data_IF_968068218323
#
_entry.id   IF_968068218323
#
_cell.length_a   1.000
_cell.length_b   1.000
_cell.length_c   1.000
_cell.angle_alpha   90.00
_cell.angle_beta   90.00
_cell.angle_gamma   90.00
#
_symmetry.space_group_name_H-M   'P 1'
#
loop_
_entity.id
_entity.type
_entity.pdbx_description
1 polymer ?
#
# COMPACT_ATOMS: atom_id res chain seq x y z
N UNK A 1 -15.11 0.65 -37.06
CA UNK A 1 -14.02 -0.15 -37.34
C UNK A 1 -12.52 0.43 -36.51
N UNK A 2 -12.97 1.93 -36.26
CA UNK A 2 -11.70 2.52 -35.61
C UNK A 2 -11.51 1.82 -33.93
N UNK A 3 -12.29 1.44 -33.43
CA UNK A 3 -12.36 1.36 -32.05
C UNK A 3 -11.47 -0.63 -31.99
N UNK A 4 -11.92 -1.29 -33.39
CA UNK A 4 -11.20 -2.41 -33.16
C UNK A 4 -9.45 -2.38 -33.63
N UNK A 5 -9.62 -1.14 -34.45
CA UNK A 5 -8.20 -0.96 -34.65
C UNK A 5 -7.20 -0.81 -33.62
N UNK A 6 -7.68 0.36 -32.58
CA UNK A 6 -7.32 0.47 -31.67
C UNK A 6 -6.60 -0.75 -30.92
N UNK A 7 -7.50 -1.33 -30.70
CA UNK A 7 -7.56 -2.54 -29.37
C UNK A 7 -6.59 -3.50 -29.85
N UNK A 8 -6.02 -3.43 -31.24
CA UNK A 8 -5.19 -4.52 -32.08
C UNK A 8 -3.68 -3.90 -31.97
N UNK A 9 -3.79 -2.64 -32.15
CA UNK A 9 -2.48 -1.84 -32.40
C UNK A 9 -2.08 -2.15 -30.82
N UNK A 10 -2.71 -1.84 -29.19
CA UNK A 10 -2.33 -2.04 -28.45
C UNK A 10 -2.21 -3.45 -27.98
N UNK A 11 -3.03 -4.51 -28.55
CA UNK A 11 -2.59 -5.76 -27.99
C UNK A 11 -0.87 -6.03 -28.38
N UNK A 12 -0.66 -5.54 -29.77
CA UNK A 12 0.24 -5.92 -30.58
C UNK A 12 1.88 -5.84 -29.78
N UNK A 13 1.43 -4.01 -29.53
CA UNK A 13 2.39 -3.82 -28.32
C UNK A 13 2.76 -3.97 -27.50
N UNK A 14 1.80 -4.37 -26.42
CA UNK A 14 1.79 -5.01 -25.08
C UNK A 14 2.65 -6.20 -25.31
N UNK A 15 1.78 -7.44 -26.09
CA UNK A 15 2.37 -9.01 -26.64
C UNK A 15 4.16 -8.54 -27.09
N UNK A 16 4.04 -7.95 -28.10
CA UNK A 16 5.27 -6.95 -28.51
C UNK A 16 6.53 -6.89 -27.80
N UNK A 17 5.90 -5.61 -26.31
CA UNK A 17 7.14 -5.38 -25.58
C UNK A 17 7.12 -6.91 -24.90
N UNK A 18 6.43 -7.34 -24.16
CA UNK A 18 6.48 -8.96 -23.32
C UNK A 18 7.40 -9.89 -23.94
N UNK A 19 6.99 -10.40 -25.45
CA UNK A 19 8.54 -10.99 -25.90
C UNK A 19 9.32 -10.29 -26.46
N UNK A 20 10.07 -8.88 -26.25
CA UNK A 20 11.39 -8.03 -26.42
C UNK A 20 11.80 -8.68 -25.59
N UNK A 21 11.25 -8.22 -24.16
CA UNK A 21 11.38 -8.18 -22.69
C UNK A 21 12.10 -10.08 -22.24
N UNK A 22 11.50 -10.63 -22.77
CA UNK A 22 11.60 -11.85 -22.79
C UNK A 22 13.05 -12.04 -23.18
N UNK A 23 12.98 -12.35 -24.88
CA UNK A 23 13.88 -11.86 -25.24
C UNK A 23 15.30 -11.14 -24.81
N UNK A 24 15.31 -10.35 -24.59
CA UNK A 24 16.48 -9.38 -23.97
C UNK A 24 16.90 -9.53 -22.52
N UNK A 25 15.94 -10.59 -21.75
CA UNK A 25 15.95 -11.29 -20.36
C UNK A 25 17.26 -12.29 -20.87
N UNK A 26 17.43 -13.10 -21.88
CA UNK A 26 18.31 -14.12 -22.42
C UNK A 26 19.29 -13.96 -22.91
N UNK A 27 19.32 -12.04 -23.36
CA UNK A 27 20.69 -11.83 -23.79
C UNK A 27 21.80 -11.13 -22.75
N UNK A 28 23.10 -10.84 -22.80
CA UNK A 28 24.17 -10.83 -22.18
C UNK A 28 24.09 -8.93 -22.02
N UNK A 29 22.75 -8.71 -22.43
CA UNK A 29 22.04 -7.18 -22.38
C UNK A 29 22.48 -6.49 -20.44
N UNK A 30 23.26 -5.44 -20.42
CA UNK A 30 23.33 -4.48 -19.53
C UNK A 30 22.55 -3.31 -19.52
N UNK A 31 23.27 -1.84 -19.09
CA UNK A 31 22.50 -0.80 -19.48
C UNK A 31 22.74 -0.45 -21.09
N UNK A 32 23.41 -0.87 -22.10
CA UNK A 32 22.94 -0.94 -23.32
C UNK A 32 22.33 -2.35 -24.07
N UNK A 33 21.42 -2.28 -25.06
CA UNK A 33 20.78 -3.77 -25.56
C UNK A 33 22.27 -4.11 -26.23
N UNK A 34 22.87 -5.81 -25.67
CA UNK A 34 23.91 -6.65 -26.69
C UNK A 34 22.24 -7.86 -27.10
N UNK A 35 22.44 -7.96 -28.32
CA UNK A 35 22.12 -9.11 -28.69
C UNK A 35 22.34 -10.63 -28.46
N UNK A 36 23.81 -10.85 -27.92
CA UNK A 36 24.57 -11.68 -27.85
C UNK A 36 23.49 -12.72 -26.81
N UNK A 37 23.02 -14.04 -27.42
CA UNK A 37 22.63 -15.03 -26.55
C UNK A 37 23.20 -15.47 -25.63
N UNK A 38 22.72 -15.44 -24.12
CA UNK A 38 23.49 -15.82 -23.13
C UNK A 38 22.30 -17.17 -22.32
N UNK A 39 21.30 -17.24 -23.18
CA UNK A 39 20.43 -17.95 -22.17
C UNK A 39 19.88 -17.99 -20.77
N UNK A 40 20.08 -18.61 -20.07
CA UNK A 40 19.56 -18.82 -18.16
C UNK A 40 20.53 -17.61 -17.90
N UNK A 41 21.55 -18.25 -17.93
CA UNK A 41 23.08 -17.76 -17.12
C UNK A 41 23.03 -16.17 -16.17
N UNK A 42 21.70 -15.38 -16.80
CA UNK A 42 21.67 -13.79 -15.91
C UNK A 42 20.78 -14.57 -14.98
N UNK A 43 19.66 -15.39 -15.11
CA UNK A 43 19.04 -15.71 -14.29
C UNK A 43 19.30 -16.82 -13.00
N UNK A 44 20.53 -17.24 -13.23
CA UNK A 44 21.25 -18.19 -12.39
C UNK A 44 22.24 -17.16 -11.69
N UNK A 45 22.54 -16.21 -12.31
CA UNK A 45 23.35 -15.27 -11.69
C UNK A 45 22.85 -14.35 -10.91
N UNK A 46 21.38 -13.94 -10.95
CA UNK A 46 20.59 -13.77 -9.87
C UNK A 46 20.19 -14.40 -8.87
N UNK A 47 20.22 -15.37 -8.75
CA UNK A 47 19.84 -16.30 -7.61
C UNK A 47 21.02 -16.65 -6.61
N UNK A 48 22.25 -16.50 -7.26
CA UNK A 48 23.47 -16.65 -6.49
C UNK A 48 24.12 -15.28 -6.08
N UNK A 49 22.53 -14.30 -6.25
CA UNK A 49 23.47 -12.75 -5.48
C UNK A 49 23.00 -12.35 -4.38
N UNK A 50 23.62 -12.61 -3.44
CA UNK A 50 22.87 -12.03 -2.01
C UNK A 50 22.25 -10.40 -1.62
N UNK A 51 22.08 -9.75 -2.67
CA UNK A 51 21.32 -8.32 -3.01
C UNK A 51 20.07 -9.17 -3.07
N UNK A 52 20.25 -10.03 -4.23
CA UNK A 52 18.82 -10.03 -4.38
C UNK A 52 17.82 -10.76 -3.50
N UNK A 53 18.23 -11.74 -2.75
CA UNK A 53 17.67 -12.19 -1.13
C UNK A 53 17.54 -11.15 -0.42
N UNK A 54 18.31 -10.09 0.31
CA UNK A 54 17.60 -8.72 0.61
C UNK A 54 16.85 -7.95 0.05
N UNK A 55 16.50 -8.18 -1.79
CA UNK A 55 15.64 -7.37 -1.83
C UNK A 55 14.02 -7.97 -1.78
N UNK A 56 14.03 -9.21 -2.16
CA UNK A 56 12.96 -10.23 -1.98
C UNK A 56 12.59 -10.34 -0.73
N UNK A 57 13.55 -10.49 0.55
CA UNK A 57 13.10 -10.25 2.17
C UNK A 57 12.24 -8.55 2.00
N UNK A 58 13.11 -7.87 1.95
CA UNK A 58 12.69 -6.80 2.26
C UNK A 58 10.98 -6.73 1.45
N UNK A 59 11.36 -7.03 -0.06
CA UNK A 59 10.00 -6.69 -0.75
C UNK A 59 8.69 -7.42 0.00
N UNK A 60 8.72 -8.85 0.88
CA UNK A 60 7.76 -9.62 1.49
C UNK A 60 7.11 -8.85 3.10
N UNK A 61 8.15 -8.26 2.83
CA UNK A 61 7.96 -7.39 4.84
C UNK A 61 7.23 -6.31 4.26
N UNK A 62 7.66 -5.62 3.52
CA UNK A 62 6.81 -4.40 2.99
C UNK A 62 5.48 -4.63 2.36
N UNK A 63 5.49 -5.52 1.36
CA UNK A 63 4.24 -5.81 1.14
C UNK A 63 3.29 -6.54 2.29
N UNK A 64 3.39 -7.43 2.67
CA UNK A 64 2.75 -7.80 4.07
C UNK A 64 2.37 -6.56 5.12
N UNK A 65 3.67 -6.22 5.48
CA UNK A 65 2.99 -5.08 6.43
C UNK A 65 2.00 -3.77 6.06
N UNK A 66 2.93 -3.51 4.98
CA UNK A 66 1.99 -1.99 3.70
C UNK A 66 0.38 -2.68 3.78
N UNK A 67 0.11 -3.98 3.10
CA UNK A 67 -1.55 -3.91 2.68
C UNK A 67 -2.11 -3.97 4.31
N UNK A 68 -1.35 -4.95 5.45
CA UNK A 68 -2.25 -5.53 6.48
C UNK A 68 -2.37 -4.09 7.08
N UNK A 69 -1.73 -3.35 7.55
CA UNK A 69 -1.48 -1.69 8.40
C UNK A 69 -2.51 -0.84 7.47
N UNK A 70 -2.29 -1.17 5.99
CA UNK A 70 -3.32 -0.37 5.30
C UNK A 70 -4.93 -0.55 5.78
N UNK A 71 -5.15 -1.89 5.35
CA UNK A 71 -6.35 -2.59 5.59
C UNK A 71 -6.60 -2.23 7.02
N UNK A 72 -6.21 -2.31 7.98
CA UNK A 72 -6.48 -2.29 9.44
C UNK A 72 -6.79 -0.97 9.53
N UNK A 73 -5.80 0.22 9.35
CA UNK A 73 -6.39 1.62 9.86
C UNK A 73 -7.33 1.90 8.44
N UNK A 74 -7.40 1.66 7.42
CA UNK A 74 -8.51 1.85 6.56
C UNK A 74 -9.82 1.58 6.90
N UNK A 75 -10.17 0.14 7.23
CA UNK A 75 -11.20 -0.27 8.43
C UNK A 75 -11.76 0.47 9.14
N UNK A 76 -10.48 0.24 10.17
CA UNK A 76 -10.88 1.38 11.51
C UNK A 76 -11.32 2.80 11.20
N UNK A 77 -10.84 3.25 10.86
CA UNK A 77 -10.99 4.85 10.40
C UNK A 77 -12.27 4.80 9.87
N UNK A 78 -12.90 4.22 8.54
CA UNK A 78 -14.14 4.05 8.27
C UNK A 78 -15.28 3.79 9.26
N UNK A 79 -14.96 3.00 9.81
CA UNK A 79 -15.77 2.13 10.72
C UNK A 79 -16.13 3.91 12.13
N UNK A 80 -15.32 4.45 11.88
CA UNK A 80 -15.30 5.62 13.13
C UNK A 80 -15.94 6.69 12.24
N UNK A 81 -15.90 7.00 11.00
CA UNK A 81 -16.36 7.99 10.08
C UNK A 81 -17.82 7.80 9.68
N UNK A 82 -18.41 6.66 9.60
CA UNK A 82 -19.63 5.97 9.48
C UNK A 82 -20.63 6.26 10.32
N UNK A 83 -19.78 6.69 11.63
CA UNK A 83 -20.73 7.31 13.06
C UNK A 83 -20.99 8.85 12.44
N UNK A 84 -22.31 9.12 12.70
CA UNK A 84 -22.87 10.26 12.14
C UNK A 84 -22.18 11.91 12.98
N UNK A 85 -20.82 11.88 12.72
CA UNK A 85 -19.72 13.02 13.11
C UNK A 85 -20.28 14.34 12.14
N UNK A 86 -20.50 15.17 13.08
CA UNK A 86 -20.64 16.36 12.36
C UNK A 86 -19.64 16.68 11.61
N UNK A 87 -18.29 16.55 12.16
CA UNK A 87 -17.09 17.23 10.96
C UNK A 87 -16.41 16.26 10.30
N UNK A 88 -17.03 14.87 9.50
CA UNK A 88 -17.05 14.08 8.83
C UNK A 88 -15.95 14.34 7.61
N UNK A 89 -16.39 15.55 6.62
CA UNK A 89 -15.99 16.21 5.90
C UNK A 89 -14.79 16.55 5.69
N UNK A 90 -14.55 17.50 6.92
CA UNK A 90 -12.76 17.64 7.59
C UNK A 90 -12.13 16.60 7.61
N UNK A 91 -12.88 15.90 8.36
CA UNK A 91 -11.72 14.58 8.87
C UNK A 91 -11.50 14.07 7.78
N UNK A 92 -12.34 13.75 6.86
CA UNK A 92 -11.96 12.84 5.40
C UNK A 92 -11.08 13.40 4.43
N UNK A 93 -11.09 15.03 4.30
CA UNK A 93 -10.27 15.64 3.79
C UNK A 93 -8.34 15.56 3.95
N UNK A 94 -9.13 15.90 5.78
CA UNK A 94 -7.04 15.46 6.49
C UNK A 94 -6.79 13.98 5.81
N UNK A 95 -7.74 12.61 6.13
CA UNK A 95 -7.19 11.69 5.94
C UNK A 95 -6.95 11.67 4.21
N UNK A 96 -7.80 11.87 3.55
CA UNK A 96 -6.98 11.81 1.89
C UNK A 96 -6.37 12.62 1.57
N UNK A 97 -5.67 13.99 2.35
CA UNK A 97 -4.71 15.21 1.80
C UNK A 97 -3.65 13.94 1.56
N UNK A 98 -2.79 13.73 2.46
CA UNK A 98 -1.49 12.24 2.15
C UNK A 98 -1.73 11.52 0.80
N UNK A 99 -2.81 11.39 0.14
CA UNK A 99 -2.61 10.57 -1.43
C UNK A 99 -1.93 11.79 -2.03
N UNK A 100 -2.69 13.17 -2.22
CA UNK A 100 -2.50 14.13 -3.11
C UNK A 100 -1.25 14.52 -3.37
N UNK A 101 -0.33 14.04 -2.41
CA UNK A 101 1.19 14.51 -2.38
C UNK A 101 1.97 13.92 -3.30
N UNK A 102 3.17 14.00 -3.60
CA UNK A 102 3.97 13.49 -4.67
C UNK A 102 5.11 12.28 -4.05
N UNK A 103 5.06 11.29 -3.95
CA UNK A 103 6.19 10.16 -3.35
C UNK A 103 7.68 11.25 -3.38
N UNK A 104 8.09 11.87 -3.63
CA UNK A 104 9.53 12.27 -3.78
C UNK A 104 8.97 13.28 -2.05
N UNK A 105 7.89 14.07 -2.45
CA UNK A 105 8.04 15.09 -1.16
C UNK A 105 7.59 14.44 -0.09
N UNK A 106 6.48 13.35 0.02
CA UNK A 106 6.17 12.17 0.94
C UNK A 106 7.51 12.05 1.79
N UNK A 107 8.41 11.52 1.14
CA UNK A 107 9.86 10.52 1.04
C UNK A 107 10.39 11.49 2.28
N UNK A 108 10.49 12.88 1.43
CA UNK A 108 11.86 13.55 1.37
C UNK A 108 11.42 14.51 3.31
N UNK A 109 9.40 14.42 3.31
CA UNK A 109 9.19 14.97 4.81
C UNK A 109 8.82 13.60 5.78
N UNK A 110 9.46 12.55 5.35
CA UNK A 110 9.23 11.52 6.33
C UNK A 110 10.95 11.65 6.32
N UNK A 111 11.37 11.33 5.70
CA UNK A 111 13.05 11.68 6.26
C UNK A 111 13.42 12.46 6.95
N UNK A 112 12.87 13.68 7.26
CA UNK A 112 12.96 14.94 8.09
C UNK A 112 12.28 14.35 9.38
N UNK A 113 11.11 13.95 9.29
CA UNK A 113 10.60 13.42 10.28
C UNK A 113 11.56 12.19 11.05
N UNK A 114 12.07 11.33 10.23
CA UNK A 114 12.31 10.31 11.15
C UNK A 114 13.65 10.33 11.57
N UNK A 115 14.67 11.29 10.98
CA UNK A 115 15.78 12.08 11.57
C UNK A 115 16.31 12.02 13.40
N UNK A 116 16.98 10.85 13.08
CA UNK A 116 17.64 10.88 14.59
C UNK A 116 18.51 11.89 14.91
N UNK A 117 18.65 13.24 14.25
CA UNK A 117 19.18 14.65 15.07
C UNK A 117 18.08 15.42 14.76
N UNK A 118 17.31 15.63 14.29
CA UNK A 118 16.36 16.97 13.85
C UNK A 118 14.98 16.49 13.89
N UNK A 119 14.52 15.11 13.90
CA UNK A 119 12.85 14.56 14.01
C UNK A 119 12.53 14.13 14.97
N UNK A 120 11.53 13.18 15.28
CA UNK A 120 11.03 12.92 16.35
C UNK A 120 11.76 12.25 17.58
N UNK A 121 12.96 12.15 17.16
CA UNK A 121 14.38 11.34 18.22
C UNK A 121 14.31 12.36 19.01
N UNK A 122 14.50 14.00 18.72
CA UNK A 122 15.41 15.25 19.08
C UNK A 122 13.96 16.02 19.99
N UNK A 123 12.72 15.72 19.12
CA UNK A 123 11.70 16.13 19.71
C UNK A 123 11.27 15.52 21.41
N UNK A 124 11.23 14.05 21.31
CA UNK A 124 10.78 13.59 22.16
C UNK A 124 12.35 13.56 23.65
N UNK A 125 13.32 13.59 23.34
CA UNK A 125 14.86 14.56 24.44
C UNK A 125 14.33 15.58 24.72
N UNK A 126 13.69 16.65 24.08
CA UNK A 126 13.88 17.58 23.94
C UNK A 126 12.47 17.85 25.41
N UNK A 127 11.65 17.04 25.31
CA UNK A 127 10.58 17.19 26.43
C UNK A 127 10.91 16.38 27.37
N UNK A 128 11.81 15.66 27.95
CA UNK A 128 12.73 15.15 28.86
C UNK A 128 12.91 13.59 28.63
N UNK A 129 12.52 12.91 27.83
CA UNK A 129 12.69 11.67 27.28
C UNK A 129 13.83 11.26 26.70
N UNK A 130 15.18 11.84 27.61
CA UNK A 130 16.36 11.39 27.38
C UNK A 130 16.84 9.94 26.95
N UNK A 131 16.49 8.68 27.22
CA UNK A 131 16.65 7.81 27.18
C UNK A 131 16.05 7.24 25.22
N UNK A 132 15.11 8.04 24.95
CA UNK A 132 14.31 7.74 23.82
C UNK A 132 15.31 7.68 22.22
N UNK A 133 15.38 6.64 21.61
CA UNK A 133 16.32 6.03 20.42
C UNK A 133 15.22 6.02 19.42
N UNK A 134 15.49 6.18 18.52
CA UNK A 134 14.48 5.99 17.33
C UNK A 134 15.82 6.15 15.58
N UNK A 135 16.72 5.53 15.63
CA UNK A 135 17.39 5.15 14.79
C UNK A 135 17.20 4.71 13.35
N UNK A 136 15.92 4.31 13.43
CA UNK A 136 15.49 2.89 12.40
C UNK A 136 15.48 3.87 11.21
N UNK A 137 15.78 4.65 10.67
CA UNK A 137 16.30 5.72 9.54
C UNK A 137 17.54 5.34 8.84
N UNK A 138 18.31 4.93 9.83
CA UNK A 138 19.82 4.98 9.24
C UNK A 138 20.62 3.44 9.85
N UNK A 139 19.70 2.84 10.66
CA UNK A 139 19.64 1.23 11.00
C UNK A 139 19.77 0.69 9.82
N UNK A 140 20.11 -0.56 9.20
CA UNK A 140 20.31 -1.14 7.72
C UNK A 140 18.74 -1.93 7.86
N UNK A 141 18.55 -2.86 9.32
CA UNK A 141 17.52 -3.90 9.53
C UNK A 141 15.95 -3.44 9.67
N UNK A 142 16.20 -2.08 10.25
CA UNK A 142 14.95 -1.19 10.93
C UNK A 142 14.37 -0.22 9.60
N UNK A 143 15.67 -0.13 8.48
CA UNK A 143 15.31 0.83 7.79
C UNK A 143 13.97 0.78 6.32
N UNK A 144 13.48 -0.61 6.43
CA UNK A 144 12.27 -0.96 5.66
C UNK A 144 11.44 -0.55 6.17
N UNK A 145 11.10 -0.23 7.97
CA UNK A 145 9.93 -0.10 8.78
C UNK A 145 9.66 1.21 8.30
N UNK A 146 10.35 2.26 8.25
CA UNK A 146 10.28 3.88 7.93
C UNK A 146 9.97 3.82 6.97
N UNK A 147 9.87 3.14 5.43
CA UNK A 147 9.04 3.15 4.45
C UNK A 147 8.16 2.91 4.40
N UNK A 148 7.43 1.56 5.31
CA UNK A 148 6.32 1.21 5.45
C UNK A 148 5.62 2.29 6.17
N UNK A 149 5.96 3.00 7.22
CA UNK A 149 5.27 3.86 7.83
C UNK A 149 4.88 5.28 7.19
N UNK A 150 5.93 5.22 6.26
CA UNK A 150 5.27 6.57 4.57
C UNK A 150 4.18 6.12 4.29
N UNK A 151 4.44 5.03 3.71
CA UNK A 151 3.78 4.23 2.87
C UNK A 151 2.10 4.19 3.22
N UNK A 152 2.29 3.65 4.29
CA UNK A 152 0.92 3.70 5.01
C UNK A 152 0.61 4.86 5.24
N UNK A 153 0.84 6.05 5.79
CA UNK A 153 0.39 7.41 5.88
C UNK A 153 -0.05 7.68 5.08
N UNK A 154 0.29 7.78 3.36
CA UNK A 154 -0.20 8.08 2.47
C UNK A 154 -1.12 7.60 2.00
N UNK A 155 -1.34 6.06 2.20
CA UNK A 155 -2.33 5.02 1.66
C UNK A 155 -3.31 5.03 2.07
N UNK A 156 -3.37 5.25 3.28
CA UNK A 156 -4.28 4.49 4.62
C UNK A 156 -5.37 5.36 4.25
N UNK A 157 -5.73 6.88 3.99
CA UNK A 157 -7.00 7.49 3.80
C UNK A 157 -7.53 6.56 2.58
N UNK A 158 -6.63 6.76 1.26
CA UNK A 158 -6.92 6.23 0.38
C UNK A 158 -8.23 4.59 0.84
N UNK A 159 -7.68 4.11 1.36
CA UNK A 159 -7.95 2.54 1.75
C UNK A 159 -9.48 2.88 2.42
N UNK A 160 -9.14 3.68 4.01
CA UNK A 160 -10.58 4.35 4.34
C UNK A 160 -11.84 4.82 3.47
N UNK A 161 -11.53 5.67 2.52
CA UNK A 161 -12.47 6.13 1.37
C UNK A 161 -13.22 4.35 1.05
N UNK A 162 -12.71 3.62 0.34
CA UNK A 162 -13.06 2.73 -0.03
C UNK A 162 -13.94 2.02 0.81
N UNK A 163 -13.51 1.24 2.08
CA UNK A 163 -13.99 0.73 3.13
C UNK A 163 -15.50 1.92 3.59
N UNK A 164 -14.73 2.60 3.32
CA UNK A 164 -16.37 4.14 3.78
C UNK A 164 -17.81 3.67 2.96
N UNK A 165 -17.39 3.76 1.27
CA UNK A 165 -18.15 3.66 0.68
C UNK A 165 -18.69 2.31 0.29
N UNK A 166 -17.62 1.30 0.45
CA UNK A 166 -18.34 -0.09 0.82
C UNK A 166 -19.76 -0.32 2.16
N UNK A 167 -19.42 0.29 2.93
CA UNK A 167 -19.76 0.27 4.69
C UNK A 167 -21.21 0.76 3.86
N UNK A 168 -21.32 2.20 3.74
CA UNK A 168 -22.61 2.62 3.17
C UNK A 168 -23.20 1.87 1.92
N UNK A 169 -22.87 1.01 0.98
CA UNK A 169 -23.45 0.62 -0.13
C UNK A 169 -24.63 -0.39 0.78
N UNK A 170 -24.47 -1.02 1.83
CA UNK A 170 -24.76 -1.70 2.67
C UNK A 170 -26.46 -1.29 3.10
N UNK A 171 -27.28 -2.21 2.65
CA UNK A 171 -28.65 -1.76 3.20
C UNK A 171 -28.67 -1.82 4.39
N UNK A 172 -29.90 -0.32 5.06
CA UNK A 172 -30.00 0.29 6.39
C UNK A 172 -30.74 -1.06 6.85
N UNK A 173 -31.59 -1.97 5.92
CA UNK A 173 -32.75 -2.40 6.70
C UNK A 173 -32.11 -3.94 6.97
N UNK A 174 -30.99 -4.30 6.42
CA UNK A 174 -29.94 -5.59 6.93
C UNK A 174 -29.74 -5.12 8.31
N UNK A 175 -29.23 -4.08 8.30
CA UNK A 175 -28.62 -3.85 9.91
C UNK A 175 -29.44 -3.65 11.11
N UNK A 176 -31.31 -3.15 10.87
CA UNK A 176 -32.51 -3.08 11.16
C UNK A 176 -32.83 -4.09 11.70
N UNK A 177 -32.69 -5.19 11.05
CA UNK A 177 -33.30 -6.30 10.39
C UNK A 177 -32.12 -7.67 12.06
N UNK A 178 -31.16 -7.21 12.02
CA UNK A 178 -30.42 -7.66 12.64
C UNK A 178 -30.37 -7.08 14.53
N UNK A 179 -30.69 -6.19 14.15
CA UNK A 179 -31.03 -5.31 15.71
C UNK A 179 -32.47 -5.71 16.55
N UNK A 180 -33.12 -6.08 15.53
CA UNK A 180 -34.48 -6.40 15.73
C UNK A 180 -34.36 -8.12 16.40
N UNK A 181 -33.65 -8.66 16.27
CA UNK A 181 -33.20 -10.26 16.11
C UNK A 181 -32.17 -10.04 17.54
N UNK A 182 -32.01 -9.31 17.86
CA UNK A 182 -31.05 -9.30 18.85
C UNK A 182 -29.83 -9.29 19.24
N UNK A 183 -29.27 -8.58 17.65
CA UNK A 183 -27.66 -8.88 17.44
C UNK A 183 -27.15 -7.58 18.40
N UNK A 184 -25.92 -7.71 18.66
CA UNK A 184 -24.96 -6.83 19.07
C UNK A 184 -24.17 -6.07 17.87
N UNK A 185 -23.76 -4.66 18.19
CA UNK A 185 -23.18 -3.89 17.01
C UNK A 185 -21.77 -4.89 16.69
N UNK A 186 -20.87 -5.86 17.52
CA UNK A 186 -19.73 -5.99 17.19
C UNK A 186 -20.54 -7.49 16.54
N UNK A 187 -21.29 -8.03 16.68
CA UNK A 187 -22.01 -9.39 16.13
C UNK A 187 -22.12 -8.97 14.48
N UNK A 188 -23.01 -7.59 14.71
CA UNK A 188 -23.15 -7.14 13.15
C UNK A 188 -22.39 -7.04 12.20
N UNK A 189 -21.37 -6.18 12.54
CA UNK A 189 -20.19 -6.04 12.21
C UNK A 189 -19.11 -7.32 11.93
N UNK A 190 -19.31 -8.27 12.25
CA UNK A 190 -18.16 -9.38 12.07
C UNK A 190 -19.11 -10.30 11.49
N UNK A 191 -20.34 -10.91 11.44
CA UNK A 191 -20.84 -11.59 11.09
C UNK A 191 -21.73 -11.11 9.27
N UNK A 192 -22.17 -9.80 9.63
CA UNK A 192 -22.56 -9.54 8.50
C UNK A 192 -21.97 -8.53 7.62
N UNK A 193 -21.76 -7.16 8.44
CA UNK A 193 -20.74 -6.37 7.38
C UNK A 193 -19.91 -6.47 6.78
N UNK A 194 -18.79 -7.01 7.43
CA UNK A 194 -17.29 -7.38 7.20
C UNK A 194 -17.60 -8.37 5.99
N UNK A 195 -18.23 -9.88 6.18
CA UNK A 195 -18.41 -10.68 4.80
C UNK A 195 -18.87 -10.23 3.74
N UNK A 196 -19.65 -9.10 3.67
CA UNK A 196 -20.42 -8.57 2.65
C UNK A 196 -19.70 -7.42 2.51
N UNK A 197 -18.76 -6.93 3.07
CA UNK A 197 -17.42 -6.19 2.10
C UNK A 197 -16.15 -6.90 1.69
N UNK A 198 -16.32 -8.27 1.40
CA UNK A 198 -15.14 -9.35 0.51
C UNK A 198 -15.06 -8.58 -0.64
N UNK A 199 -15.71 -7.98 -1.54
CA UNK A 199 -15.50 -7.15 -3.16
C UNK A 199 -14.76 -6.51 -2.41
N UNK A 200 -15.02 -5.37 -1.64
CA UNK A 200 -13.97 -3.81 -1.39
C UNK A 200 -12.64 -4.75 -0.49
N UNK A 201 -12.30 -5.43 0.56
CA UNK A 201 -11.34 -6.28 0.51
C UNK A 201 -10.39 -6.59 -0.90
N UNK A 202 -11.15 -7.61 -1.34
CA UNK A 202 -10.01 -7.82 -2.67
C UNK A 202 -9.78 -6.85 -3.48
N UNK A 203 -10.54 -5.60 -3.54
CA UNK A 203 -10.32 -4.47 -4.57
C UNK A 203 -8.80 -3.75 -4.16
N UNK A 204 -9.37 -3.42 -2.57
CA UNK A 204 -8.61 -2.56 -2.28
C UNK A 204 -7.01 -3.62 -1.86
N UNK A 205 -7.22 -4.75 -1.72
CA UNK A 205 -5.79 -5.22 -1.80
C UNK A 205 -5.37 -5.28 -2.94
N UNK A 206 -5.77 -5.70 -4.20
CA UNK A 206 -5.45 -5.50 -5.33
C UNK A 206 -4.39 -4.28 -6.01
N UNK A 207 -5.51 -3.10 -5.59
CA UNK A 207 -5.11 -1.67 -5.98
C UNK A 207 -3.55 -1.49 -4.59
N UNK A 208 -3.59 -2.19 -3.78
CA UNK A 208 -2.57 -1.85 -2.90
C UNK A 208 -1.21 -2.27 -3.31
N UNK A 209 -1.32 -3.41 -4.57
CA UNK A 209 -0.21 -4.54 -4.26
C UNK A 209 0.11 -3.88 -5.77
N UNK A 210 -0.52 -2.94 -6.91
CA UNK A 210 -0.28 -2.94 -7.90
C UNK A 210 0.66 -1.41 -8.03
#
# INVERSE_FOLDING_TARGET
>A
DLSRGLGDVYKRQIYGFILWTIYVSLTKSKMLPRYDFWGFKQYIRLWSNMRWYTAVENLLIFTILFVLICILIGILLSILLDQKIRTEGFLRTVYLYPMALSFIVTGTAWKWVLNPTLGIQKLFRDWGFSEFTFDWLVNRDMSIYTIVIAAVWQSSGFVMALFLAGLRSIDDEIIKAAKIDGASLSSIYVTIILPMMRPVFMSSIVILLH
#
